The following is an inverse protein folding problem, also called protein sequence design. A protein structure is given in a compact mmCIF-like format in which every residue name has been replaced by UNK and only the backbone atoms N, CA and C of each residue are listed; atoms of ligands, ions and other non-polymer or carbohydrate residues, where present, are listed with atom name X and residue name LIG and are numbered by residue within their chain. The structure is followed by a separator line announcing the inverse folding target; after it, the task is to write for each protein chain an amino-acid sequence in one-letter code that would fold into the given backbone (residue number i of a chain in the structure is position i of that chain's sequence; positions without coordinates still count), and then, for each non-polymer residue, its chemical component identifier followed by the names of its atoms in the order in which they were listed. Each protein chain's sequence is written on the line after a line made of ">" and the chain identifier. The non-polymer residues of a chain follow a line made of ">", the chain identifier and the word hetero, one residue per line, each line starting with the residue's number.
data_IF_793949899071
#
_entry.id   IF_793949899071
#
_cell.length_a   1.000
_cell.length_b   1.000
_cell.length_c   1.000
_cell.angle_alpha   90.00
_cell.angle_beta   90.00
_cell.angle_gamma   90.00
#
_symmetry.space_group_name_H-M   'P 1'
#
loop_
_entity.id
_entity.type
_entity.pdbx_description
1 polymer ?
#
# COMPACT_ATOMS: atom_id res chain seq x y z
N UNK A 1 -3.15 30.27 17.05
CA UNK A 1 -2.95 29.95 15.77
C UNK A 1 -3.62 28.51 15.28
N UNK A 2 -3.60 29.13 14.09
CA UNK A 2 -4.16 27.74 13.38
C UNK A 2 -2.76 26.33 13.41
N UNK A 3 -3.40 25.28 13.07
CA UNK A 3 -2.29 24.20 13.41
C UNK A 3 -1.81 23.94 12.44
N UNK A 4 -0.58 23.55 12.30
CA UNK A 4 -0.23 23.53 10.49
C UNK A 4 0.24 21.53 10.47
N UNK A 5 -0.37 21.62 9.22
CA UNK A 5 -0.68 19.84 8.73
C UNK A 5 0.64 19.57 9.08
N UNK A 6 1.65 19.69 8.89
CA UNK A 6 2.79 18.92 9.68
C UNK A 6 2.37 18.48 11.14
N UNK A 7 2.16 19.00 12.07
CA UNK A 7 1.90 18.95 13.39
C UNK A 7 0.59 18.01 13.52
N UNK A 8 -0.29 17.83 12.81
CA UNK A 8 -1.59 17.00 12.51
C UNK A 8 -1.16 15.83 12.42
N UNK A 9 0.02 15.54 11.12
CA UNK A 9 0.36 14.35 10.62
C UNK A 9 1.35 13.82 11.55
N UNK A 10 2.40 14.65 12.78
CA UNK A 10 3.41 14.08 14.14
C UNK A 10 1.49 13.43 14.68
N UNK A 11 0.78 14.13 15.05
CA UNK A 11 0.22 13.58 16.13
C UNK A 11 -0.23 12.24 15.57
N UNK A 12 -0.92 12.22 13.98
CA UNK A 12 -1.52 10.92 13.56
C UNK A 12 -0.89 10.15 14.04
N UNK A 13 0.41 10.08 13.28
CA UNK A 13 1.27 9.19 13.75
C UNK A 13 1.78 8.39 14.85
N UNK A 14 1.94 9.88 15.93
CA UNK A 14 2.06 9.17 17.31
C UNK A 14 1.11 8.51 17.67
N UNK A 15 -0.59 8.75 17.89
CA UNK A 15 -1.34 8.08 17.65
C UNK A 15 -1.74 6.40 17.57
N UNK A 16 -1.09 6.31 16.43
CA UNK A 16 -1.29 5.12 15.59
C UNK A 16 -0.05 4.14 15.96
N UNK A 17 1.03 4.95 16.55
CA UNK A 17 2.36 4.07 16.98
C UNK A 17 2.34 3.53 18.25
N UNK A 18 2.15 5.07 19.05
CA UNK A 18 1.91 4.62 20.68
C UNK A 18 0.70 4.25 21.20
N UNK A 19 -0.70 4.48 20.30
CA UNK A 19 -1.66 4.54 20.64
C UNK A 19 -2.11 2.64 20.80
N UNK A 20 -3.63 2.45 20.82
CA UNK A 20 -3.89 0.69 21.40
C UNK A 20 -3.84 -0.26 19.37
N UNK A 21 -3.55 0.65 18.65
CA UNK A 21 -3.52 0.11 17.45
C UNK A 21 -1.62 -0.32 16.71
N UNK A 22 -1.01 0.43 17.74
CA UNK A 22 0.72 -0.48 17.78
C UNK A 22 0.81 -0.17 16.09
N UNK A 23 0.61 0.65 15.35
CA UNK A 23 1.85 0.40 14.12
C UNK A 23 3.40 0.71 13.82
N UNK A 24 3.67 0.58 13.03
CA UNK A 24 5.11 0.24 12.74
C UNK A 24 5.44 1.35 11.83
N UNK A 25 6.09 2.80 12.43
CA UNK A 25 6.48 3.75 12.06
C UNK A 25 7.36 3.63 10.84
N UNK A 26 7.49 3.57 9.34
CA UNK A 26 8.69 3.19 8.08
C UNK A 26 9.01 4.10 7.43
N UNK A 27 9.91 4.71 8.28
CA UNK A 27 10.86 5.60 7.62
C UNK A 27 11.96 5.50 6.20
N UNK A 28 12.59 4.61 6.12
CA UNK A 28 12.68 3.96 5.48
C UNK A 28 11.98 3.37 3.86
N UNK A 29 11.47 3.39 3.83
CA UNK A 29 10.22 3.04 2.80
C UNK A 29 10.60 4.15 2.18
N UNK A 30 10.62 4.83 0.76
CA UNK A 30 10.82 5.77 0.50
C UNK A 30 10.79 6.00 -1.43
N UNK A 31 10.86 4.65 -1.80
CA UNK A 31 10.53 4.17 -2.96
C UNK A 31 9.69 3.52 -3.28
N UNK A 32 9.25 3.68 -4.85
CA UNK A 32 8.35 2.09 -5.07
C UNK A 32 8.92 0.75 -4.98
N UNK A 33 10.38 0.73 -5.13
CA UNK A 33 11.37 -0.28 -5.07
C UNK A 33 11.38 -1.20 -3.66
N UNK A 34 11.55 0.44 -2.70
CA UNK A 34 11.49 -0.27 -1.20
C UNK A 34 10.11 -0.90 -0.76
N UNK A 35 9.04 -0.18 -1.51
CA UNK A 35 7.38 -0.98 -1.32
C UNK A 35 7.57 -2.34 -1.18
N UNK A 36 7.96 -2.94 -3.00
CA UNK A 36 7.90 -3.78 -3.35
C UNK A 36 8.77 -4.81 -2.53
N UNK A 37 10.26 -4.48 -2.18
CA UNK A 37 10.54 -5.42 -1.84
C UNK A 37 10.49 -5.38 0.01
N UNK A 38 9.29 -4.59 0.45
CA UNK A 38 8.86 -4.67 2.00
C UNK A 38 7.97 -5.70 1.66
N UNK A 39 6.91 -5.76 0.30
CA UNK A 39 5.86 -6.42 0.33
C UNK A 39 6.26 -7.85 0.03
N UNK A 40 7.16 -8.36 -1.28
CA UNK A 40 7.72 -9.47 -1.24
C UNK A 40 8.40 -9.85 0.20
N UNK A 41 9.24 -9.22 1.01
CA UNK A 41 9.51 -9.69 2.35
C UNK A 41 8.37 -10.19 2.91
N UNK A 42 7.29 -9.88 3.10
CA UNK A 42 6.03 -10.19 4.71
C UNK A 42 5.39 -11.17 3.65
N UNK A 43 5.30 -11.31 2.16
CA UNK A 43 4.63 -12.29 1.41
C UNK A 43 5.08 -13.76 1.73
N UNK A 44 6.61 -13.54 1.28
CA UNK A 44 7.16 -14.62 1.54
C UNK A 44 7.49 -15.56 2.91
N UNK A 45 7.41 -14.70 4.11
CA UNK A 45 7.50 -14.43 5.50
C UNK A 45 6.07 -15.43 5.93
N UNK A 46 5.27 -14.42 5.04
CA UNK A 46 4.01 -15.82 5.26
C UNK A 46 3.56 -16.84 5.08
N UNK A 47 3.96 -16.85 3.87
CA UNK A 47 3.46 -18.35 3.12
C UNK A 47 5.00 -19.05 3.09
N UNK A 48 6.03 -19.00 4.08
CA UNK A 48 6.96 -20.29 4.28
C UNK A 48 6.53 -21.76 3.73
N UNK A 49 5.50 -22.10 4.47
CA UNK A 49 5.23 -23.55 4.41
C UNK A 49 4.86 -23.75 2.74
N UNK A 50 4.08 -22.84 1.89
CA UNK A 50 2.94 -23.21 1.11
C UNK A 50 4.34 -22.23 -0.38
N UNK A 51 5.36 -22.21 -0.19
CA UNK A 51 6.57 -22.05 -0.49
C UNK A 51 7.70 -23.03 -0.39
N UNK A 52 7.40 -24.12 0.75
CA UNK A 52 8.49 -25.01 0.73
C UNK A 52 10.21 -24.65 1.02
N UNK A 53 9.86 -23.40 1.85
CA UNK A 53 10.86 -22.53 2.47
C UNK A 53 11.59 -21.97 1.68
N UNK A 54 11.58 -22.01 -0.22
CA UNK A 54 11.97 -21.74 -1.12
C UNK A 54 11.65 -19.78 -1.66
N UNK A 55 12.38 -19.05 -1.29
CA UNK A 55 11.97 -17.40 -1.81
C UNK A 55 11.45 -17.39 -2.94
N UNK A 56 10.81 -16.40 -3.65
CA UNK A 56 10.01 -16.27 -4.90
C UNK A 56 11.27 -15.94 -5.62
N UNK A 57 11.42 -16.48 -7.12
CA UNK A 57 12.48 -15.88 -8.17
C UNK A 57 11.78 -14.49 -8.29
N UNK A 58 12.92 -13.45 -9.34
CA UNK A 58 11.94 -12.34 -9.54
C UNK A 58 11.19 -12.20 -11.18
N UNK A 59 11.08 -13.58 -11.68
CA UNK A 59 10.13 -13.82 -12.66
C UNK A 59 8.85 -14.26 -11.71
N UNK A 60 8.48 -14.77 -10.83
CA UNK A 60 7.74 -15.14 -10.00
C UNK A 60 6.82 -14.24 -8.98
N UNK A 61 8.01 -13.64 -8.91
CA UNK A 61 7.32 -11.79 -8.12
C UNK A 61 6.95 -11.04 -9.13
N UNK A 62 7.36 -11.28 -10.50
CA UNK A 62 6.42 -10.37 -11.43
C UNK A 62 5.44 -10.74 -11.86
N UNK A 63 4.90 -12.20 -11.41
CA UNK A 63 3.94 -12.83 -12.06
C UNK A 63 2.74 -11.71 -10.76
N UNK A 64 3.40 -12.09 -9.59
CA UNK A 64 3.10 -11.47 -8.31
C UNK A 64 2.40 -10.04 -8.33
N UNK A 65 3.20 -9.00 -8.94
CA UNK A 65 3.25 -7.59 -9.14
C UNK A 65 1.95 -7.36 -10.46
N UNK A 66 1.90 -8.32 -11.27
CA UNK A 66 0.69 -8.44 -12.51
C UNK A 66 -0.27 -8.27 -12.13
N UNK A 67 -0.85 -9.26 -11.19
CA UNK A 67 -1.76 -9.44 -10.82
C UNK A 67 -2.22 -8.33 -9.58
N UNK A 68 -1.79 -7.17 -9.29
CA UNK A 68 -1.93 -6.20 -8.30
C UNK A 68 -2.06 -5.45 -9.13
N UNK A 69 -2.25 -5.41 -10.52
CA UNK A 69 -2.35 -4.07 -11.13
C UNK A 69 -4.18 -4.16 -11.81
N UNK A 70 -4.90 -3.25 -10.82
CA UNK A 70 -6.21 -2.61 -10.67
C UNK A 70 -6.27 -2.05 -11.91
N UNK A 71 -7.54 -2.20 -12.84
CA UNK A 71 -8.05 -0.94 -13.60
C UNK A 71 -9.02 -0.02 -13.13
N UNK A 72 -8.99 -0.59 -11.87
CA UNK A 72 -10.32 0.34 -10.96
C UNK A 72 -10.40 0.38 -9.60
N UNK A 73 -10.63 1.25 -8.70
CA UNK A 73 -10.98 1.30 -7.24
C UNK A 73 -11.48 -0.38 -7.15
N UNK A 74 -12.83 -0.40 -7.63
CA UNK A 74 -14.25 -1.45 -7.80
C UNK A 74 -13.59 -2.87 -7.71
N UNK A 75 -12.21 -2.83 -8.80
CA UNK A 75 -11.75 -4.31 -8.89
C UNK A 75 -10.69 -4.69 -7.98
N UNK A 76 -10.21 -3.55 -7.44
CA UNK A 76 -9.12 -4.01 -6.02
C UNK A 76 -10.11 -3.96 -5.27
N UNK A 77 -11.00 -3.88 -4.70
CA UNK A 77 -12.56 -4.21 -3.77
C UNK A 77 -12.66 -5.42 -4.06
N UNK A 78 -12.93 -6.19 -5.11
CA UNK A 78 -13.73 -7.16 -5.53
C UNK A 78 -12.70 -8.21 -5.07
N UNK A 79 -11.10 -7.74 -5.23
CA UNK A 79 -10.25 -8.89 -4.82
C UNK A 79 -9.79 -8.95 -3.76
N UNK A 80 -9.94 -8.11 -2.72
CA UNK A 80 -9.86 -7.55 -1.25
C UNK A 80 -10.96 -8.12 -0.51
N UNK A 81 -12.25 -8.93 -1.35
CA UNK A 81 -13.16 -9.35 -0.73
C UNK A 81 -12.63 -11.27 -0.39
N UNK A 82 -11.34 -11.29 -1.54
CA UNK A 82 -10.95 -12.94 -0.96
C UNK A 82 -11.61 -13.93 -1.23
N UNK A 83 -11.43 -15.19 -1.27
CA UNK A 83 -12.02 -16.25 -1.07
C UNK A 83 -12.03 -17.07 0.34
N UNK A 84 -12.87 -17.13 0.51
CA UNK A 84 -12.90 -18.03 2.08
C UNK A 84 -12.41 -17.04 3.31
N UNK A 85 -12.24 -15.92 2.81
CA UNK A 85 -11.92 -14.71 4.04
C UNK A 85 -10.13 -14.76 3.71
N UNK A 86 -9.49 -15.24 2.38
CA UNK A 86 -8.42 -15.49 2.29
C UNK A 86 -8.02 -14.44 0.89
N UNK A 87 -6.88 -13.52 1.09
CA UNK A 87 -6.75 -12.72 -0.54
C UNK A 87 -5.53 -12.96 -0.84
N UNK A 88 -5.47 -13.60 -1.95
CA UNK A 88 -4.49 -14.69 -2.56
C UNK A 88 -3.54 -13.95 -4.04
N UNK A 89 -2.53 -14.05 -3.95
CA UNK A 89 -2.12 -14.00 -5.77
C UNK A 89 -1.73 -15.57 -5.89
N UNK A 90 -1.39 -15.86 -7.13
CA UNK A 90 -0.84 -16.99 -7.69
C UNK A 90 0.42 -16.83 -8.32
N UNK A 91 1.21 -17.76 -8.36
CA UNK A 91 2.39 -18.18 -8.85
C UNK A 91 2.44 -19.67 -9.42
N UNK A 92 2.90 -19.32 -10.63
CA UNK A 92 3.71 -20.36 -11.44
C UNK A 92 4.80 -20.99 -11.31
N UNK A 93 4.99 -22.27 -10.55
CA UNK A 93 6.24 -22.40 -10.05
C UNK A 93 6.62 -23.82 -10.98
N UNK A 94 7.26 -23.86 -11.85
CA UNK A 94 7.19 -25.10 -12.84
C UNK A 94 6.15 -25.64 -12.71
N UNK A 95 6.04 -26.86 -12.91
CA UNK A 95 4.05 -27.43 -13.06
C UNK A 95 3.48 -26.94 -11.93
N UNK A 96 3.66 -26.48 -10.89
CA UNK A 96 3.17 -26.42 -9.47
C UNK A 96 2.04 -24.68 -9.62
N UNK A 97 1.31 -24.77 -9.24
CA UNK A 97 0.64 -23.71 -9.33
C UNK A 97 0.41 -23.46 -7.40
N UNK A 98 0.83 -22.27 -7.57
CA UNK A 98 1.10 -21.63 -5.82
C UNK A 98 -0.13 -20.68 -5.53
N UNK A 99 -0.68 -20.75 -4.52
CA UNK A 99 -1.14 -19.96 -3.73
C UNK A 99 -0.89 -18.94 -2.79
N UNK A 100 -0.27 -17.77 -2.70
CA UNK A 100 0.26 -17.14 -1.50
C UNK A 100 -0.74 -16.25 -1.11
N UNK A 101 -1.34 -16.23 -0.05
CA UNK A 101 -1.93 -15.64 1.31
C UNK A 101 -1.43 -13.99 1.15
N UNK A 102 -2.21 -13.02 1.31
CA UNK A 102 -1.68 -11.62 0.68
C UNK A 102 -2.27 -11.12 2.50
N UNK A 103 -3.19 -11.25 2.75
CA UNK A 103 -4.27 -11.16 3.73
C UNK A 103 -5.17 -11.94 3.81
N UNK A 104 -5.01 -12.16 5.09
CA UNK A 104 -5.66 -13.40 6.25
C UNK A 104 -7.10 -13.02 7.01
N UNK A 105 -8.67 -12.56 6.75
CA UNK A 105 -9.60 -11.60 7.76
C UNK A 105 -9.71 -12.41 8.68
N UNK A 106 -9.09 -13.42 9.45
CA UNK A 106 -8.98 -14.03 10.58
C UNK A 106 -7.76 -13.58 11.67
N UNK A 107 -6.92 -13.06 10.55
CA UNK A 107 -5.79 -12.03 11.54
C UNK A 107 -5.81 -11.07 11.78
N UNK A 108 -6.90 -10.73 10.80
CA UNK A 108 -6.83 -9.00 10.91
C UNK A 108 -6.53 -8.10 12.53
N UNK A 109 -7.38 -8.90 13.10
CA UNK A 109 -7.01 -8.22 14.96
C UNK A 109 -5.94 -9.02 15.96
N UNK A 110 -4.70 -9.61 15.21
CA UNK A 110 -3.90 -10.14 15.90
C UNK A 110 -3.53 -11.48 14.61
N UNK A 111 -2.32 -11.85 15.26
CA UNK A 111 -1.92 -12.80 14.25
C UNK A 111 -0.69 -12.65 13.40
N UNK A 112 -0.38 -13.15 12.21
CA UNK A 112 0.64 -12.83 11.11
C UNK A 112 0.53 -11.95 10.64
N UNK A 113 -0.60 -10.32 10.69
CA UNK A 113 -0.76 -9.20 10.07
C UNK A 113 0.56 -7.98 10.28
N UNK A 114 0.95 -7.54 9.77
CA UNK A 114 1.66 -6.63 9.93
C UNK A 114 1.55 -5.62 9.18
N UNK A 115 0.99 -4.13 10.42
CA UNK A 115 0.94 -2.99 10.05
C UNK A 115 1.62 -2.12 10.18
N UNK A 116 2.14 -1.34 8.54
CA UNK A 116 3.51 -0.33 8.98
C UNK A 116 2.72 1.11 8.27
N UNK A 117 3.25 2.41 8.61
CA UNK A 117 2.96 3.41 8.32
C UNK A 117 3.79 3.99 7.61
N UNK A 118 3.84 4.45 6.01
CA UNK A 118 4.88 5.80 5.82
C UNK A 118 4.02 7.27 5.90
N UNK A 119 4.84 7.91 5.36
CA UNK A 119 4.44 9.36 5.05
C UNK A 119 5.49 10.07 4.18
N UNK A 120 5.02 11.11 3.59
CA UNK A 120 5.29 11.78 3.03
C UNK A 120 6.14 11.50 1.52
N UNK A 121 5.35 10.75 1.21
CA UNK A 121 5.87 9.52 -0.06
C UNK A 121 5.69 10.18 -1.02
N UNK A 122 6.54 10.34 -1.64
CA UNK A 122 6.80 11.11 -3.63
C UNK A 122 6.04 9.70 -5.01
N UNK A 123 5.42 10.03 -4.85
CA UNK A 123 4.49 9.12 -6.32
C UNK A 123 5.81 10.11 -7.74
N UNK A 124 6.44 9.70 -7.63
CA UNK A 124 7.12 10.04 -9.35
C UNK A 124 5.99 9.64 -10.60
N UNK A 125 6.53 11.18 -11.54
CA UNK A 125 5.29 10.33 -12.71
C UNK A 125 6.34 9.15 -13.31
N UNK A 126 5.82 8.16 -13.88
CA UNK A 126 6.49 7.10 -14.57
C UNK A 126 6.00 7.16 -16.39
N UNK A 127 5.25 8.19 -16.28
CA UNK A 127 5.14 9.09 -17.79
C UNK A 127 6.26 9.62 -18.66
N UNK A 128 7.34 9.13 -18.89
CA UNK A 128 8.01 9.78 -19.74
C UNK A 128 8.33 10.58 -20.96
N UNK A 129 5.94 10.05 -21.24
CA UNK A 129 5.85 10.85 -22.28
C UNK A 129 4.97 12.24 -22.42
N UNK A 130 4.85 12.31 -20.33
CA UNK A 130 3.89 13.82 -20.73
C UNK A 130 4.89 14.86 -20.47
N UNK A 131 4.76 16.00 -21.46
CA UNK A 131 5.03 17.13 -21.81
C UNK A 131 4.58 17.82 -20.39
N UNK A 132 3.89 17.67 -19.22
CA UNK A 132 3.82 18.50 -18.35
C UNK A 132 5.01 18.46 -16.98
N UNK A 133 5.62 19.32 -16.62
CA UNK A 133 6.48 19.20 -15.56
C UNK A 133 6.03 18.20 -14.07
N UNK A 134 6.83 17.32 -13.93
CA UNK A 134 6.31 15.83 -13.12
C UNK A 134 6.55 17.10 -11.75
N UNK A 135 5.29 16.99 -11.40
CA UNK A 135 4.67 17.83 -10.16
C UNK A 135 5.01 16.39 -8.72
N UNK A 136 5.62 16.84 -8.40
CA UNK A 136 6.35 16.01 -6.83
C UNK A 136 5.23 15.71 -6.08
N UNK A 137 4.21 15.08 -6.12
CA UNK A 137 2.84 14.68 -5.22
C UNK A 137 3.40 14.28 -3.96
N UNK A 138 3.89 14.90 -2.69
CA UNK A 138 3.78 13.68 -1.28
C UNK A 138 2.18 13.52 -0.96
N UNK A 139 2.46 12.14 -0.58
CA UNK A 139 1.11 11.71 0.09
C UNK A 139 1.69 11.59 1.63
N UNK A 140 0.19 12.35 2.35
CA UNK A 140 0.69 12.88 3.52
C UNK A 140 1.36 11.51 4.58
N UNK A 141 -0.24 10.65 4.25
CA UNK A 141 -0.23 9.77 5.29
C UNK A 141 -0.42 8.32 4.53
N UNK A 142 0.17 7.08 4.66
CA UNK A 142 -0.20 6.33 3.80
C UNK A 142 -0.18 4.83 4.98
N UNK A 143 -1.09 3.82 5.02
CA UNK A 143 -1.11 2.62 5.77
C UNK A 143 -1.03 1.58 5.08
N UNK A 144 0.07 0.72 5.42
CA UNK A 144 -0.20 -0.44 4.61
C UNK A 144 -0.61 -1.85 5.71
N UNK A 145 -1.15 -2.87 5.02
CA UNK A 145 -1.52 -3.68 5.28
C UNK A 145 -0.39 -5.10 5.10
N UNK A 146 0.21 -6.31 5.39
CA UNK A 146 1.55 -6.79 4.95
C UNK A 146 2.01 -5.73 3.99
N UNK A 147 2.97 -4.92 4.20
CA UNK A 147 3.31 -4.52 2.93
C UNK A 147 3.01 -3.53 1.90
N UNK A 148 1.10 -3.83 1.98
CA UNK A 148 0.07 -3.67 0.79
C UNK A 148 0.09 -2.09 1.20
N UNK A 149 0.09 -0.79 0.14
CA UNK A 149 -0.66 0.56 0.69
C UNK A 149 -2.13 -0.02 0.42
N UNK A 150 -2.64 0.32 1.20
CA UNK A 150 -3.97 -0.07 2.02
C UNK A 150 -4.87 1.41 1.80
N UNK A 151 -4.75 2.10 2.69
CA UNK A 151 -5.20 3.34 3.04
C UNK A 151 -4.54 4.62 3.15
N UNK A 152 -5.00 5.89 1.82
CA UNK A 152 -4.33 7.09 1.75
C UNK A 152 -5.20 8.27 2.83
N UNK A 153 -4.35 8.78 3.42
CA UNK A 153 -5.05 9.78 4.51
C UNK A 153 -4.35 11.22 3.94
N UNK A 154 -4.77 12.20 3.49
CA UNK A 154 -4.98 12.85 3.25
C UNK A 154 -5.18 14.39 4.39
N UNK A 155 -4.25 15.07 4.65
CA UNK A 155 -4.30 16.18 5.83
C UNK A 155 -4.77 17.32 5.50
N UNK A 156 -5.71 17.98 6.13
CA UNK A 156 -6.14 19.32 6.14
C UNK A 156 -5.80 20.19 7.20
N UNK A 157 -5.23 21.21 7.54
CA UNK A 157 -5.62 22.20 8.45
C UNK A 157 -7.09 22.66 8.50
N UNK A 158 -7.71 23.15 9.52
CA UNK A 158 -9.25 23.98 9.98
C UNK A 158 -9.48 25.07 9.20
N UNK A 159 -8.24 25.37 8.85
CA UNK A 159 -8.78 26.84 7.60
C UNK A 159 -9.20 26.33 6.40
N UNK A 160 -8.22 25.54 5.78
CA UNK A 160 -9.12 24.52 4.57
C UNK A 160 -10.42 23.70 5.13
N UNK A 161 -11.43 23.34 3.96
CA UNK A 161 -12.63 22.85 3.29
C UNK A 161 -11.93 21.40 3.21
N UNK A 162 -12.69 20.22 3.84
CA UNK A 162 -12.41 18.60 3.64
C UNK A 162 -12.53 18.58 1.89
N UNK A 163 -13.28 19.76 1.64
CA UNK A 163 -13.66 19.21 -0.20
C UNK A 163 -12.34 19.76 -0.47
N UNK A 164 -11.13 20.22 0.06
CA UNK A 164 -10.19 20.38 -0.71
C UNK A 164 -9.16 19.12 -0.43
N UNK A 165 -9.29 18.08 0.55
CA UNK A 165 -8.16 17.37 1.00
C UNK A 165 -9.15 16.25 -0.17
N UNK A 166 -10.80 16.39 -0.57
CA UNK A 166 -11.01 15.61 -1.33
C UNK A 166 -10.71 15.62 -2.99
N UNK A 167 -10.71 16.84 -3.39
CA UNK A 167 -10.36 17.41 -4.68
C UNK A 167 -8.47 16.93 -4.77
N UNK A 168 -8.29 16.61 -3.78
CA UNK A 168 -6.76 16.14 -4.08
C UNK A 168 -6.45 14.97 -4.69
N UNK A 169 -7.38 13.94 -3.21
CA UNK A 169 -7.37 12.79 -3.64
C UNK A 169 -8.03 12.30 -5.34
N UNK A 170 -8.97 13.23 -5.52
CA UNK A 170 -9.67 13.39 -6.80
C UNK A 170 -8.66 13.31 -8.13
N UNK A 171 -7.53 14.09 -7.79
CA UNK A 171 -6.90 14.97 -8.94
C UNK A 171 -5.28 13.44 -8.59
N UNK A 172 -5.14 13.20 -7.81
CA UNK A 172 -4.17 11.81 -7.78
C UNK A 172 -4.52 10.87 -8.50
N UNK A 173 -6.39 10.71 -8.40
CA UNK A 173 -6.64 9.44 -9.19
C UNK A 173 -6.79 9.99 -10.92
N UNK A 174 -6.77 11.11 -11.48
CA UNK A 174 -7.03 11.77 -12.40
C UNK A 174 -5.65 11.55 -13.16
N UNK A 175 -4.61 11.59 -12.32
CA UNK A 175 -3.08 11.99 -12.78
C UNK A 175 -2.27 10.26 -12.59
N UNK A 176 -3.39 9.53 -12.45
CA UNK A 176 -3.07 8.21 -12.14
C UNK A 176 -2.09 7.41 -11.27
N UNK A 177 -1.89 8.09 -10.15
CA UNK A 177 -0.96 8.09 -9.10
C UNK A 177 -0.99 6.56 -8.04
N UNK A 178 -2.30 6.39 -8.06
CA UNK A 178 -2.90 4.85 -7.69
C UNK A 178 -2.63 4.02 -9.03
N UNK A 179 -1.43 3.77 -8.84
CA UNK A 179 -0.85 2.42 -10.03
C UNK A 179 0.13 2.18 -9.36
N UNK A 180 0.47 0.83 -9.86
CA UNK A 180 1.42 -0.04 -9.06
C UNK A 180 1.35 -0.36 -7.96
N UNK A 181 2.20 -0.71 -6.41
CA UNK A 181 1.77 -0.99 -5.45
C UNK A 181 0.57 -0.20 -4.59
N UNK A 182 0.44 0.71 -5.63
CA UNK A 182 -0.47 1.69 -4.71
C UNK A 182 -2.23 1.48 -5.47
N UNK A 183 -1.92 0.51 -6.49
CA UNK A 183 -3.53 -0.10 -7.02
C UNK A 183 -4.11 -0.17 -6.09
N UNK A 184 -3.93 -1.14 -4.91
CA UNK A 184 -4.82 -1.61 -3.70
C UNK A 184 -5.58 -0.61 -3.41
N UNK A 185 -5.03 0.41 -2.94
CA UNK A 185 -5.65 1.53 -2.20
C UNK A 185 -7.21 2.07 -2.60
N UNK A 186 -7.85 1.32 -0.81
CA UNK A 186 -9.44 2.14 -1.38
C UNK A 186 -9.26 3.51 -0.22
#
# INVERSE_FOLDING_TARGET
>A
MPELESMIEQKLIEQLVYGDSQWTYRKDLKTEADLWENFRYILEQNNKDRLDGEPLSDQEFEQVKNQLQFSSFYKAGEWLVGENGKVQVHVQRDTKRLHLVVMNHEHIAGGSSVYEIINQYSALNTDENSNMPARDRRFDVTLLINGLPMIHIELKNKQHSYMDGFRQIKKYIGEGKFTGIFSAVQ
#
